data_IF_151605643726
#
_entry.id   IF_151605643726
#
_cell.length_a   1.000
_cell.length_b   1.000
_cell.length_c   1.000
_cell.angle_alpha   90.00
_cell.angle_beta   90.00
_cell.angle_gamma   90.00
#
_symmetry.space_group_name_H-M   'P 1'
#
loop_
_entity.id
_entity.type
_entity.pdbx_description
1 polymer ?
#
# COMPACT_ATOMS: atom_id res chain seq x y z
N UNK A 1 -2.17 -14.35 11.56
CA UNK A 1 -3.16 -14.07 10.24
C UNK A 1 -3.38 -12.57 9.89
N UNK A 2 -2.11 -11.82 9.09
CA UNK A 2 -2.04 -10.50 8.88
C UNK A 2 -2.86 -10.36 8.06
N UNK A 3 -3.60 -9.00 8.21
CA UNK A 3 -4.11 -9.11 6.84
C UNK A 3 -4.18 -7.20 7.17
N UNK A 4 -3.80 -6.39 5.74
CA UNK A 4 -3.54 -5.30 5.98
C UNK A 4 -5.29 -4.31 6.16
N UNK A 5 -5.06 -3.31 6.73
CA UNK A 5 -6.48 -2.90 6.92
C UNK A 5 -6.80 -1.56 6.02
N UNK A 6 -7.50 -2.07 5.38
CA UNK A 6 -8.16 -0.53 4.64
C UNK A 6 -10.03 -1.14 4.90
N UNK A 7 -10.87 -0.14 5.80
CA UNK A 7 -11.87 -0.22 5.25
C UNK A 7 -12.24 0.81 4.11
N UNK A 8 -12.20 0.48 2.65
CA UNK A 8 -11.69 1.66 1.98
C UNK A 8 -13.54 2.52 1.52
N UNK A 9 -14.17 1.88 2.17
CA UNK A 9 -15.56 3.04 2.01
C UNK A 9 -16.37 3.22 2.93
N UNK A 10 -16.59 3.40 4.15
CA UNK A 10 -17.24 3.10 5.47
C UNK A 10 -17.05 4.27 6.22
N UNK A 11 -18.22 4.95 6.83
CA UNK A 11 -18.34 5.99 8.03
C UNK A 11 -18.71 5.08 9.46
N UNK A 12 -18.08 5.94 10.62
CA UNK A 12 -18.77 5.71 11.94
C UNK A 12 -19.80 6.49 12.14
N UNK A 13 -21.04 5.57 12.26
CA UNK A 13 -22.07 6.60 13.12
C UNK A 13 -22.50 6.30 14.58
N UNK A 14 -22.20 7.41 14.83
CA UNK A 14 -21.81 7.81 16.58
C UNK A 14 -23.10 7.45 16.84
N UNK A 15 -24.44 7.52 16.46
CA UNK A 15 -25.75 7.55 17.03
C UNK A 15 -26.34 5.97 17.36
N UNK A 16 -25.73 5.08 16.53
CA UNK A 16 -25.77 4.12 16.33
C UNK A 16 -24.57 3.08 16.75
N UNK A 17 -23.56 3.88 17.03
CA UNK A 17 -22.60 3.04 17.58
C UNK A 17 -21.67 2.03 16.88
N UNK A 18 -21.85 1.96 15.58
CA UNK A 18 -21.38 0.96 14.72
C UNK A 18 -21.21 1.68 13.32
N UNK A 19 -19.77 0.28 12.61
CA UNK A 19 -19.54 1.17 11.37
C UNK A 19 -20.50 1.18 10.41
N UNK A 20 -21.01 1.77 9.47
CA UNK A 20 -21.67 1.60 7.99
C UNK A 20 -21.25 1.51 6.79
N UNK A 21 -20.95 0.02 6.17
CA UNK A 21 -20.44 0.37 5.21
C UNK A 21 -21.36 0.80 4.26
N UNK A 22 -20.27 1.46 3.15
CA UNK A 22 -20.90 2.04 1.76
C UNK A 22 -20.82 1.46 0.66
N UNK A 23 -21.93 1.33 -0.04
CA UNK A 23 -22.45 0.63 -1.08
C UNK A 23 -21.79 0.82 -2.74
N UNK A 24 -21.08 2.63 -2.40
CA UNK A 24 -21.08 2.92 -3.74
C UNK A 24 -19.43 3.35 -2.74
N UNK A 25 -18.58 3.18 -3.93
CA UNK A 25 -17.16 4.28 -4.26
C UNK A 25 -17.22 5.32 -4.96
N UNK A 26 -17.46 6.51 -3.68
CA UNK A 26 -17.68 8.59 -4.34
C UNK A 26 -16.42 8.59 -3.94
N UNK A 27 -15.24 9.31 -5.00
CA UNK A 27 -14.14 9.84 -4.76
C UNK A 27 -14.51 11.51 -4.38
N UNK A 28 -14.48 12.16 -3.38
CA UNK A 28 -14.57 13.83 -3.81
C UNK A 28 -12.78 13.70 -3.84
N UNK A 29 -12.68 14.85 -4.36
CA UNK A 29 -11.02 15.79 -5.03
C UNK A 29 -11.35 17.01 -4.59
N UNK A 30 -10.39 17.26 -3.81
CA UNK A 30 -9.92 18.46 -3.60
C UNK A 30 -9.73 19.63 -5.02
N UNK A 31 -10.26 20.87 -4.91
CA UNK A 31 -10.38 21.75 -6.25
C UNK A 31 -9.74 23.10 -5.30
N UNK A 32 -8.68 23.55 -5.42
CA UNK A 32 -8.74 25.00 -4.95
C UNK A 32 -9.33 25.54 -6.22
N UNK A 33 -10.16 27.02 -5.63
CA UNK A 33 -10.72 27.68 -6.21
C UNK A 33 -10.42 29.40 -5.98
N UNK A 34 -11.14 30.07 -6.53
CA UNK A 34 -10.46 31.78 -5.36
C UNK A 34 -11.58 31.94 -4.55
N UNK A 35 -12.60 31.17 -4.14
CA UNK A 35 -13.50 31.61 -3.47
C UNK A 35 -13.02 30.68 -2.48
N UNK A 36 -12.04 29.69 -2.34
CA UNK A 36 -11.87 28.45 -1.29
C UNK A 36 -12.00 27.08 -1.69
N UNK A 37 -11.65 26.48 -1.01
CA UNK A 37 -11.40 24.39 -1.56
C UNK A 37 -12.95 24.16 -1.98
N UNK A 38 -13.14 23.43 -2.77
CA UNK A 38 -14.28 22.75 -3.36
C UNK A 38 -13.91 21.09 -3.20
N UNK A 39 -14.86 20.47 -3.05
CA UNK A 39 -14.91 19.30 -3.07
C UNK A 39 -15.73 18.98 -3.89
N UNK A 40 -15.46 18.51 -5.29
CA UNK A 40 -16.27 17.61 -6.46
C UNK A 40 -16.19 15.92 -6.12
N UNK A 41 -17.37 15.35 -6.14
CA UNK A 41 -17.27 14.19 -5.99
C UNK A 41 -17.41 12.95 -7.33
N UNK A 42 -16.94 12.43 -7.54
CA UNK A 42 -16.63 11.48 -8.80
C UNK A 42 -17.64 10.46 -7.96
N UNK A 43 -18.58 10.04 -8.45
CA UNK A 43 -19.52 8.80 -8.08
C UNK A 43 -19.23 7.47 -8.86
N UNK A 44 -19.60 6.24 -7.75
CA UNK A 44 -19.18 5.25 -8.36
C UNK A 44 -17.90 5.07 -8.93
N UNK A 45 -16.78 5.05 -8.65
CA UNK A 45 -15.24 5.77 -8.93
C UNK A 45 -14.76 4.26 -9.58
N UNK A 46 -15.48 3.13 -8.19
CA UNK A 46 -14.96 1.75 -8.51
C UNK A 46 -15.68 1.33 -10.00
N UNK A 47 -16.95 1.63 -10.55
CA UNK A 47 -17.54 1.13 -11.64
C UNK A 47 -17.01 2.19 -12.72
N UNK A 48 -16.18 2.95 -12.56
CA UNK A 48 -15.70 3.62 -13.75
C UNK A 48 -14.07 3.20 -14.55
N UNK A 49 -13.27 3.50 -15.46
CA UNK A 49 -12.69 3.53 -16.16
C UNK A 49 -11.94 4.59 -15.93
N UNK A 50 -10.10 4.31 -15.82
CA UNK A 50 -9.14 5.25 -15.52
C UNK A 50 -9.30 6.72 -16.69
N UNK A 51 -10.35 6.58 -17.53
CA UNK A 51 -10.00 7.37 -18.58
C UNK A 51 -11.18 8.33 -18.03
N UNK A 52 -12.79 7.92 -17.99
CA UNK A 52 -13.82 8.34 -17.70
C UNK A 52 -13.42 8.91 -16.28
N UNK A 53 -12.70 8.29 -15.14
CA UNK A 53 -12.45 9.22 -14.32
C UNK A 53 -11.66 10.37 -14.72
N UNK A 54 -10.63 10.24 -15.24
CA UNK A 54 -9.87 11.69 -15.34
C UNK A 54 -10.22 13.04 -16.46
N UNK A 55 -11.52 12.26 -16.93
CA UNK A 55 -12.58 13.11 -18.27
C UNK A 55 -13.17 13.76 -17.20
N UNK A 56 -13.93 13.10 -16.09
CA UNK A 56 -15.09 13.73 -14.96
C UNK A 56 -14.20 14.57 -14.10
N UNK A 57 -13.08 14.17 -13.81
CA UNK A 57 -11.79 15.08 -12.68
C UNK A 57 -12.02 16.91 -13.29
N UNK A 58 -11.55 16.12 -15.18
CA UNK A 58 -11.14 17.49 -15.39
C UNK A 58 -12.31 18.43 -15.16
N UNK A 59 -13.47 17.86 -15.97
CA UNK A 59 -14.94 18.80 -15.94
C UNK A 59 -15.47 19.01 -14.89
N UNK A 60 -15.43 18.33 -14.01
CA UNK A 60 -16.25 18.61 -12.26
C UNK A 60 -15.09 19.66 -11.46
N UNK A 61 -13.74 19.96 -11.95
CA UNK A 61 -12.69 20.76 -11.73
C UNK A 61 -12.94 21.78 -12.30
N UNK A 62 -13.26 22.39 -13.35
CA UNK A 62 -13.70 23.43 -14.46
C UNK A 62 -14.80 23.97 -13.97
N UNK A 63 -16.00 23.22 -13.65
CA UNK A 63 -17.13 23.30 -13.10
C UNK A 63 -17.13 24.13 -11.36
N UNK A 64 -15.90 23.87 -10.79
CA UNK A 64 -15.65 23.88 -9.48
C UNK A 64 -15.39 25.33 -9.71
N UNK A 65 -14.21 25.32 -10.45
CA UNK A 65 -13.35 27.02 -10.53
C UNK A 65 -14.19 27.94 -10.94
N UNK A 66 -15.27 27.61 -11.66
CA UNK A 66 -16.25 28.71 -12.04
C UNK A 66 -17.53 28.92 -11.35
N UNK A 67 -17.56 27.66 -10.73
CA UNK A 67 -18.58 28.04 -9.52
C UNK A 67 -19.95 27.75 -9.65
N UNK A 68 -20.07 26.57 -10.89
CA UNK A 68 -21.12 26.08 -10.80
C UNK A 68 -20.90 24.62 -11.04
N UNK A 69 -21.21 24.11 -9.77
CA UNK A 69 -20.86 22.66 -9.22
C UNK A 69 -22.66 22.89 -8.42
N UNK A 70 -22.64 21.87 -8.70
CA UNK A 70 -24.88 21.73 -8.24
C UNK A 70 -24.38 20.87 -6.84
N UNK A 71 -25.22 20.74 -5.91
CA UNK A 71 -25.21 20.93 -4.40
C UNK A 71 -24.45 19.58 -4.22
N UNK A 72 -25.41 18.53 -5.21
CA UNK A 72 -25.12 16.98 -5.51
C UNK A 72 -23.56 16.30 -5.90
N UNK A 73 -22.94 17.46 -6.20
CA UNK A 73 -21.74 17.22 -7.08
C UNK A 73 -20.93 17.55 -6.22
N UNK A 74 -21.02 17.79 -4.67
CA UNK A 74 -19.83 18.39 -3.86
C UNK A 74 -20.17 17.75 -2.51
N UNK A 75 -21.73 17.69 -2.39
CA UNK A 75 -22.17 17.35 -0.62
C UNK A 75 -22.18 15.76 -0.95
N UNK A 76 -21.59 15.32 0.24
CA UNK A 76 -21.59 13.24 0.52
C UNK A 76 -19.93 13.09 -0.04
N UNK A 77 -20.08 12.30 -0.65
CA UNK A 77 -18.60 10.88 -0.79
C UNK A 77 -18.60 10.22 -0.20
N UNK A 78 -17.64 9.34 0.39
CA UNK A 78 -17.29 8.55 1.07
C UNK A 78 -15.55 8.36 0.98
N UNK A 79 -14.95 9.18 0.56
CA UNK A 79 -14.00 8.89 0.45
C UNK A 79 -12.99 10.58 -0.35
N UNK A 80 -12.11 11.15 0.10
CA UNK A 80 -11.47 12.29 -0.54
C UNK A 80 -10.74 11.93 -0.57
N UNK A 81 -9.68 12.67 -1.73
CA UNK A 81 -8.69 12.93 -2.45
C UNK A 81 -7.94 14.47 -2.08
N UNK A 82 -6.74 14.51 -2.06
CA UNK A 82 -6.51 16.04 -2.07
C UNK A 82 -5.11 16.22 -2.51
N UNK A 83 -4.94 16.56 -3.66
CA UNK A 83 -3.61 17.20 -4.06
C UNK A 83 -3.00 18.31 -3.93
N UNK A 84 -1.89 18.65 -3.28
CA UNK A 84 -1.48 19.72 -2.91
C UNK A 84 0.14 19.94 -3.74
N UNK A 85 0.65 19.13 -4.45
CA UNK A 85 1.48 18.83 -5.11
C UNK A 85 1.94 19.89 -5.76
N UNK A 86 1.12 20.61 -6.17
CA UNK A 86 1.10 22.17 -7.01
C UNK A 86 1.32 23.14 -6.22
N UNK A 87 1.65 22.70 -4.90
CA UNK A 87 2.42 23.96 -4.37
C UNK A 87 3.62 23.67 -3.56
N UNK A 88 4.42 24.22 -3.32
CA UNK A 88 5.53 23.95 -2.04
C UNK A 88 5.55 23.22 -0.84
N UNK A 89 4.17 22.25 -1.19
CA UNK A 89 3.91 21.93 0.72
C UNK A 89 4.55 20.34 0.76
N UNK A 90 5.39 20.26 1.55
CA UNK A 90 6.31 18.73 1.50
C UNK A 90 5.34 17.61 2.53
N UNK A 91 4.95 18.44 3.39
CA UNK A 91 3.78 17.12 3.89
C UNK A 91 2.26 18.42 4.47
N UNK A 92 1.24 17.73 4.90
CA UNK A 92 0.15 18.34 5.18
C UNK A 92 -0.80 17.48 5.78
N UNK A 93 -1.38 17.75 6.99
CA UNK A 93 -2.02 17.14 7.39
C UNK A 93 -4.07 17.56 6.90
N UNK A 94 -4.45 16.73 5.67
CA UNK A 94 -5.71 16.63 5.75
C UNK A 94 -6.66 16.38 6.25
N UNK A 95 -7.48 17.45 6.72
CA UNK A 95 -8.41 17.56 7.73
C UNK A 95 -9.53 16.63 7.17
N UNK A 96 -9.65 15.14 7.74
CA UNK A 96 -10.85 14.17 7.31
C UNK A 96 -12.60 15.25 7.29
N UNK A 97 -13.29 15.02 5.60
CA UNK A 97 -14.56 15.47 5.97
C UNK A 97 -15.47 14.65 6.57
N UNK A 98 -16.09 14.94 7.37
CA UNK A 98 -17.06 13.82 8.04
C UNK A 98 -18.43 14.11 7.26
N UNK A 99 -18.89 12.53 6.88
CA UNK A 99 -19.04 11.30 7.73
C UNK A 99 -17.73 10.45 6.99
N UNK A 100 -16.48 11.08 6.18
CA UNK A 100 -15.84 9.99 5.62
C UNK A 100 -15.12 9.27 6.43
N UNK A 101 -14.31 8.32 6.24
CA UNK A 101 -13.11 7.62 7.01
C UNK A 101 -11.70 7.90 6.52
N UNK A 102 -11.32 7.83 4.97
CA UNK A 102 -10.21 7.93 4.60
C UNK A 102 -10.21 9.21 4.09
N UNK A 103 -8.95 9.91 3.83
CA UNK A 103 -8.23 10.70 2.75
C UNK A 103 -7.04 10.54 2.20
N UNK A 104 -6.87 10.53 0.60
CA UNK A 104 -5.68 10.30 0.53
C UNK A 104 -4.82 11.42 -0.06
N UNK A 105 -3.61 11.88 0.29
CA UNK A 105 -3.08 13.14 0.11
C UNK A 105 -2.04 12.64 -0.92
N UNK A 106 -1.77 13.68 -2.02
CA UNK A 106 -0.41 14.02 -3.05
C UNK A 106 0.15 15.28 -2.81
N UNK A 107 1.76 15.01 -1.54
CA UNK A 107 2.57 16.02 -1.52
C UNK A 107 3.15 16.49 -2.78
N UNK A 108 4.26 17.43 -2.35
CA UNK A 108 5.71 17.39 -3.59
C UNK A 108 5.83 16.39 -4.03
N UNK A 109 6.24 16.56 -5.41
CA UNK A 109 7.04 15.11 -5.94
C UNK A 109 8.84 14.95 -5.23
N UNK A 110 8.92 13.89 -4.33
CA UNK A 110 9.77 12.78 -5.22
C UNK A 110 9.38 12.32 -6.60
N UNK A 111 10.30 13.16 -7.76
CA UNK A 111 9.82 13.00 -8.91
C UNK A 111 9.29 11.62 -9.20
N UNK A 112 8.17 10.75 -8.66
CA UNK A 112 8.41 9.07 -8.99
C UNK A 112 7.47 9.03 -10.30
N UNK A 113 8.10 7.76 -10.98
CA UNK A 113 7.40 7.93 -12.83
C UNK A 113 5.99 6.98 -12.27
N UNK A 114 5.02 7.50 -12.95
CA UNK A 114 3.73 7.08 -13.36
C UNK A 114 3.41 5.45 -13.01
N UNK A 115 4.66 4.72 -13.26
CA UNK A 115 4.04 3.58 -13.04
C UNK A 115 4.25 3.19 -11.07
N UNK A 116 4.88 3.96 -10.17
CA UNK A 116 4.83 3.76 -9.33
C UNK A 116 3.55 4.05 -8.09
N UNK A 117 2.64 4.63 -9.03
CA UNK A 117 1.31 5.12 -8.56
C UNK A 117 0.60 3.56 -9.00
N UNK A 118 0.57 3.61 -9.79
CA UNK A 118 0.24 2.26 -11.04
C UNK A 118 0.59 0.51 -10.27
N UNK A 119 1.43 0.85 -9.43
CA UNK A 119 2.06 -0.46 -8.67
C UNK A 119 1.08 -0.39 -7.42
N UNK A 120 1.10 0.72 -6.77
CA UNK A 120 0.38 0.72 -5.67
C UNK A 120 -0.99 0.48 -5.46
N UNK A 121 -1.63 1.40 -6.66
CA UNK A 121 -3.07 1.19 -6.79
C UNK A 121 -3.77 -0.44 -7.18
N UNK A 122 -2.57 -1.42 -7.90
CA UNK A 122 -3.36 -2.50 -7.57
C UNK A 122 -3.09 -3.38 -6.51
N UNK A 123 -1.85 -2.89 -5.74
CA UNK A 123 -1.69 -3.22 -4.46
C UNK A 123 -3.23 -3.19 -3.56
N UNK A 124 -3.61 -1.78 -4.15
CA UNK A 124 -4.56 -1.37 -2.85
C UNK A 124 -5.94 -2.00 -3.24
N UNK A 125 -6.08 -2.35 -4.81
CA UNK A 125 -7.27 -2.84 -5.70
C UNK A 125 -7.24 -4.75 -5.23
N UNK A 126 -5.86 -4.85 -5.33
CA UNK A 126 -5.82 -6.49 -4.53
C UNK A 126 -6.05 -7.16 -2.85
N UNK A 127 -5.66 -5.54 -2.16
CA UNK A 127 -5.71 -6.05 -0.61
C UNK A 127 -7.75 -5.39 -0.30
N UNK A 128 -8.23 -4.44 -0.46
CA UNK A 128 -9.45 -4.80 -0.86
C UNK A 128 -10.51 -5.36 -1.25
N UNK A 129 -9.79 -6.31 -2.00
CA UNK A 129 -10.69 -8.22 -2.65
C UNK A 129 -9.85 -9.02 -1.65
N UNK A 130 -8.93 -8.95 -1.13
CA UNK A 130 -8.64 -10.01 -0.17
C UNK A 130 -9.58 -9.88 1.52
N UNK A 131 -9.62 -8.58 1.65
CA UNK A 131 -10.41 -8.32 2.63
C UNK A 131 -11.57 -8.94 2.18
N UNK A 132 -12.32 -8.47 1.15
CA UNK A 132 -13.55 -8.71 0.74
C UNK A 132 -14.20 -10.07 0.80
N UNK A 133 -13.16 -11.13 -0.14
CA UNK A 133 -13.29 -12.75 0.35
C UNK A 133 -13.11 -13.12 1.49
N UNK A 134 -12.40 -12.39 2.20
CA UNK A 134 -11.82 -13.22 4.13
C UNK A 134 -13.00 -12.59 4.92
N UNK A 135 -13.41 -11.30 4.74
CA UNK A 135 -14.68 -10.69 5.71
C UNK A 135 -15.77 -12.32 5.58
N UNK A 136 -16.21 -12.23 4.23
CA UNK A 136 -17.46 -12.90 3.29
C UNK A 136 -17.12 -14.76 4.49
N UNK A 137 -15.69 -14.81 3.88
CA UNK A 137 -15.47 -16.22 4.33
C UNK A 137 -15.28 -16.44 5.69
N UNK A 138 -15.26 -15.56 6.97
CA UNK A 138 -15.60 -15.19 8.21
C UNK A 138 -17.04 -15.24 8.59
N UNK A 139 -17.51 -14.93 7.65
CA UNK A 139 -18.86 -14.81 8.33
C UNK A 139 -20.00 -16.54 8.00
N UNK A 140 -19.15 -16.83 6.94
CA UNK A 140 -19.79 -18.36 6.47
C UNK A 140 -19.34 -19.39 7.37
N UNK A 141 -17.95 -19.10 8.47
CA UNK A 141 -18.04 -20.36 9.64
C UNK A 141 -18.55 -19.42 11.16
N UNK A 142 -19.61 -18.65 10.85
CA UNK A 142 -19.98 -18.39 12.47
C UNK A 142 -18.95 -16.86 13.14
N UNK A 143 -18.11 -16.38 11.95
CA UNK A 143 -17.27 -15.49 13.03
C UNK A 143 -17.59 -13.93 12.03
N UNK A 144 -16.77 -13.12 12.33
CA UNK A 144 -16.60 -11.73 11.71
C UNK A 144 -15.47 -11.16 12.21
N UNK A 145 -15.65 -9.56 11.28
CA UNK A 145 -13.74 -8.99 11.33
C UNK A 145 -14.24 -8.46 12.81
N UNK A 146 -12.89 -8.17 13.21
CA UNK A 146 -12.94 -7.69 14.58
C UNK A 146 -13.54 -8.58 15.76
N UNK A 147 -13.93 -10.01 15.17
CA UNK A 147 -14.32 -10.86 16.43
C UNK A 147 -12.98 -11.52 17.20
N UNK A 148 -12.12 -10.97 16.81
CA UNK A 148 -10.42 -11.20 17.68
C UNK A 148 -9.50 -9.83 17.92
N UNK A 149 -9.33 -9.63 19.05
CA UNK A 149 -7.78 -8.78 19.35
C UNK A 149 -7.32 -8.89 18.27
N UNK A 150 -6.61 -7.51 17.84
CA UNK A 150 -5.45 -7.50 16.59
C UNK A 150 -4.36 -6.43 17.57
N UNK A 151 -3.18 -6.64 16.67
CA UNK A 151 -1.99 -6.06 17.20
C UNK A 151 -2.02 -4.85 16.40
N UNK A 152 -1.86 -3.75 16.46
CA UNK A 152 -1.21 -2.56 16.08
C UNK A 152 0.08 -2.26 15.23
N UNK A 153 1.26 -3.19 15.14
CA UNK A 153 2.24 -3.26 14.80
C UNK A 153 2.77 -2.48 13.26
N UNK A 154 1.51 -2.89 12.25
CA UNK A 154 1.58 -2.29 10.95
C UNK A 154 1.50 -1.19 10.66
N UNK A 155 0.21 -0.08 11.54
CA UNK A 155 -0.14 0.76 12.03
C UNK A 155 1.14 1.80 13.12
N UNK A 156 1.66 1.18 13.60
CA UNK A 156 2.78 1.79 14.30
C UNK A 156 3.98 1.77 13.29
N UNK A 157 4.55 0.97 12.65
CA UNK A 157 5.53 1.03 11.45
C UNK A 157 5.11 1.91 10.46
N UNK A 158 3.77 2.10 10.02
CA UNK A 158 2.99 3.49 9.27
C UNK A 158 3.59 4.54 9.85
N UNK A 159 3.20 4.68 11.28
CA UNK A 159 3.26 6.17 11.92
C UNK A 159 4.75 6.67 11.81
N UNK A 160 5.40 5.49 11.96
CA UNK A 160 6.86 5.69 12.23
C UNK A 160 7.93 6.44 11.04
N UNK A 161 7.16 6.05 9.77
CA UNK A 161 8.26 5.90 8.46
C UNK A 161 6.90 7.02 7.53
N UNK A 162 5.51 7.33 8.27
CA UNK A 162 5.05 8.91 7.59
C UNK A 162 5.75 9.49 6.30
N UNK A 163 6.90 10.08 7.08
CA UNK A 163 7.61 11.01 6.67
C UNK A 163 8.85 10.74 5.57
N UNK A 164 9.02 9.29 5.50
CA UNK A 164 10.46 9.21 4.29
C UNK A 164 9.84 7.62 3.66
N UNK A 165 9.65 8.54 2.38
CA UNK A 165 9.44 7.01 1.45
C UNK A 165 10.39 6.05 1.32
N UNK A 166 11.57 6.17 1.66
CA UNK A 166 12.16 4.96 1.38
C UNK A 166 12.82 4.10 2.90
N UNK A 167 12.31 4.51 3.88
CA UNK A 167 11.64 3.83 5.36
C UNK A 167 10.28 3.42 4.79
N UNK A 168 9.68 3.84 4.14
CA UNK A 168 8.13 2.99 3.97
C UNK A 168 8.01 2.08 2.75
N UNK A 169 8.76 1.96 2.34
CA UNK A 169 9.00 1.12 1.16
C UNK A 169 9.87 0.04 1.90
N UNK A 170 10.51 -0.19 2.87
CA UNK A 170 11.70 -0.97 3.31
C UNK A 170 10.52 -1.73 4.32
N UNK A 171 10.12 -0.73 5.26
CA UNK A 171 9.63 -1.35 6.13
C UNK A 171 8.27 -2.14 6.07
N UNK A 172 7.33 -1.33 5.28
CA UNK A 172 6.02 -1.69 5.02
C UNK A 172 6.10 -3.12 3.81
N UNK A 173 6.70 -2.68 2.44
CA UNK A 173 6.75 -3.53 1.55
C UNK A 173 7.65 -4.83 1.54
N UNK A 174 8.80 -4.18 1.95
CA UNK A 174 9.99 -5.56 2.27
C UNK A 174 10.24 -5.93 3.38
N UNK A 175 9.39 -6.09 4.39
CA UNK A 175 9.34 -6.70 5.70
C UNK A 175 8.19 -7.22 5.69
N UNK A 176 7.52 -6.23 6.21
CA UNK A 176 6.19 -6.76 6.28
C UNK A 176 5.41 -8.46 5.67
N UNK A 177 5.30 -7.01 4.11
CA UNK A 177 4.65 -8.04 3.23
C UNK A 177 5.38 -9.44 3.26
N UNK A 178 7.09 -9.22 3.35
CA UNK A 178 7.88 -10.81 3.43
C UNK A 178 7.43 -11.23 4.05
N UNK A 179 6.76 -11.04 5.17
CA UNK A 179 6.66 -11.82 6.11
C UNK A 179 5.13 -12.15 5.92
N UNK A 180 4.01 -12.08 5.09
CA UNK A 180 3.46 -12.71 4.61
C UNK A 180 3.76 -13.91 3.96
N UNK A 181 4.98 -14.03 3.34
CA UNK A 181 5.66 -14.88 1.93
C UNK A 181 5.70 -15.88 3.05
N UNK A 182 6.35 -15.65 4.32
CA UNK A 182 6.82 -16.57 4.97
C UNK A 182 5.93 -17.07 6.08
N UNK A 183 5.09 -16.75 6.34
CA UNK A 183 3.51 -16.80 6.97
C UNK A 183 2.59 -17.93 6.44
N UNK A 184 2.34 -17.73 5.41
CA UNK A 184 1.22 -18.27 4.51
C UNK A 184 0.97 -19.34 3.66
N UNK A 185 2.34 -20.09 3.63
CA UNK A 185 2.38 -21.49 3.40
C UNK A 185 2.07 -22.45 4.97
N UNK A 186 2.86 -22.22 5.82
CA UNK A 186 2.01 -22.69 7.26
C UNK A 186 0.88 -22.58 7.28
N UNK A 187 0.03 -21.16 7.22
CA UNK A 187 -1.09 -21.13 7.44
C UNK A 187 -2.36 -21.59 6.89
N UNK A 188 -1.83 -22.11 5.47
CA UNK A 188 -2.72 -22.34 4.25
C UNK A 188 -2.43 -24.07 5.15
N UNK A 189 -1.46 -24.53 4.94
CA UNK A 189 -0.96 -26.38 5.65
C UNK A 189 -2.16 -26.30 7.05
N UNK A 190 -2.02 -25.27 7.93
CA UNK A 190 -3.09 -25.48 9.03
C UNK A 190 -4.23 -25.68 8.87
N UNK A 191 -5.03 -24.88 7.86
CA UNK A 191 -6.44 -24.54 7.61
C UNK A 191 -6.83 -25.70 6.63
N UNK A 192 -5.92 -26.47 6.09
CA UNK A 192 -6.07 -27.76 5.43
C UNK A 192 -6.29 -29.13 5.96
N UNK A 193 -4.92 -28.60 7.09
CA UNK A 193 -5.29 -29.71 7.94
C UNK A 193 -6.73 -29.80 8.93
N UNK A 194 -6.89 -28.74 9.28
CA UNK A 194 -7.94 -28.35 10.05
C UNK A 194 -9.28 -28.67 9.54
N UNK A 195 -9.66 -28.71 8.04
CA UNK A 195 -10.86 -29.39 7.35
C UNK A 195 -10.94 -28.34 6.56
N UNK A 196 -10.92 -27.35 6.52
CA UNK A 196 -11.35 -26.02 6.22
C UNK A 196 -10.80 -25.78 4.71
N UNK A 197 -10.82 -26.69 3.98
CA UNK A 197 -10.16 -26.71 1.99
C UNK A 197 -10.59 -25.20 1.68
N UNK A 198 -11.76 -25.00 2.02
CA UNK A 198 -12.23 -23.29 1.68
C UNK A 198 -11.54 -22.10 1.38
N UNK A 199 -11.06 -22.02 2.23
CA UNK A 199 -9.94 -21.18 3.16
C UNK A 199 -8.44 -21.33 2.62
N UNK A 200 -8.42 -22.56 2.84
CA UNK A 200 -6.93 -23.07 2.42
C UNK A 200 -6.73 -22.62 0.99
N UNK A 201 -7.31 -23.23 -0.04
CA UNK A 201 -7.82 -23.11 -1.49
C UNK A 201 -7.55 -21.48 -1.82
N UNK A 202 -8.75 -20.39 -1.22
CA UNK A 202 -8.52 -18.93 -1.30
C UNK A 202 -7.44 -18.36 -1.13
N UNK A 203 -6.60 -18.52 -0.13
CA UNK A 203 -5.13 -17.94 0.17
C UNK A 203 -4.15 -18.83 -0.48
N UNK A 204 -3.92 -19.96 -0.67
CA UNK A 204 -2.89 -20.69 -2.01
C UNK A 204 -3.53 -19.61 -3.29
N UNK A 205 -4.71 -19.97 -4.18
CA UNK A 205 -4.81 -19.36 -5.32
C UNK A 205 -5.09 -17.86 -5.49
N UNK A 206 -5.65 -16.68 -4.50
CA UNK A 206 -5.78 -15.66 -4.77
C UNK A 206 -4.47 -15.09 -3.33
N UNK A 207 -4.65 -15.31 -2.25
CA UNK A 207 -3.81 -13.92 -1.88
C UNK A 207 -2.31 -14.55 -2.05
N UNK A 208 -2.05 -15.63 -1.86
CA UNK A 208 -0.53 -15.99 -1.93
C UNK A 208 0.15 -15.31 -3.04
N UNK A 209 -0.32 -15.45 -4.29
CA UNK A 209 0.49 -15.16 -5.75
C UNK A 209 0.42 -13.95 -5.44
N UNK A 210 -0.40 -12.87 -5.13
CA UNK A 210 -0.62 -11.20 -5.27
C UNK A 210 0.30 -10.71 -4.19
N UNK A 211 0.27 -11.75 -2.73
CA UNK A 211 1.13 -10.88 -1.73
C UNK A 211 2.73 -10.56 -2.36
N UNK A 212 3.01 -11.63 -3.39
CA UNK A 212 4.68 -12.31 -4.09
C UNK A 212 4.78 -10.85 -4.49
N UNK A 213 3.81 -10.63 -5.46
CA UNK A 213 3.82 -9.08 -6.60
C UNK A 213 3.92 -7.90 -5.90
N UNK A 214 3.05 -7.81 -4.32
CA UNK A 214 2.89 -6.55 -3.29
C UNK A 214 4.34 -6.54 -2.59
N UNK A 215 4.71 -7.16 -2.68
CA UNK A 215 6.47 -7.10 -2.15
C UNK A 215 7.42 -7.05 -3.09
N UNK A 216 6.72 -7.70 -4.33
CA UNK A 216 8.01 -7.00 -5.60
C UNK A 216 7.75 -5.63 -5.99
N UNK A 217 6.43 -5.08 -5.50
CA UNK A 217 6.49 -3.60 -6.11
C UNK A 217 7.27 -2.54 -4.82
N UNK A 218 7.06 -3.53 -3.57
CA UNK A 218 7.90 -2.20 -2.68
C UNK A 218 9.15 -2.66 -3.17
N UNK A 219 9.83 -3.72 -3.40
CA UNK A 219 11.46 -4.00 -3.91
C UNK A 219 11.81 -3.17 -4.74
N UNK A 220 11.05 -3.39 -6.14
CA UNK A 220 11.29 -2.15 -7.39
C UNK A 220 11.56 -1.14 -7.09
N UNK A 221 10.32 -0.49 -6.26
CA UNK A 221 10.90 1.06 -6.25
C UNK A 221 11.75 1.26 -4.54
N UNK A 222 12.01 0.02 -3.90
CA UNK A 222 13.23 0.63 -3.08
C UNK A 222 14.18 0.32 -3.68
N UNK A 223 14.76 -0.27 -5.02
CA UNK A 223 16.07 -0.04 -5.79
C UNK A 223 15.79 0.89 -6.54
N UNK A 224 15.02 1.68 -7.29
CA UNK A 224 14.74 2.29 -7.84
C UNK A 224 14.85 3.74 -7.50
N UNK A 225 14.52 4.04 -6.35
CA UNK A 225 14.60 4.94 -5.10
C UNK A 225 16.37 4.95 -4.82
N UNK A 226 16.79 3.91 -4.24
CA UNK A 226 18.13 3.77 -4.08
C UNK A 226 19.35 4.23 -5.59
N UNK A 227 19.07 3.38 -6.54
CA UNK A 227 19.71 4.05 -7.53
C UNK A 227 19.64 5.20 -8.41
N UNK A 228 18.77 6.10 -8.22
CA UNK A 228 18.13 7.33 -8.64
C UNK A 228 19.33 8.07 -7.74
N UNK A 229 19.20 8.49 -6.24
CA UNK A 229 19.70 8.94 -5.19
C UNK A 229 21.82 8.73 -5.67
N UNK A 230 22.19 8.18 -6.02
CA UNK A 230 23.50 7.46 -6.43
C UNK A 230 23.68 8.11 -7.87
N UNK A 231 22.86 9.10 -8.71
CA UNK A 231 22.90 8.84 -10.22
C UNK A 231 22.14 10.35 -10.49
N UNK A 232 22.10 11.53 -9.83
CA UNK A 232 21.08 12.21 -10.30
C UNK A 232 21.15 13.13 -12.06
N UNK A 233 21.79 12.48 -12.79
CA UNK A 233 22.21 13.27 -14.42
C UNK A 233 21.17 12.21 -15.23
N UNK A 234 20.12 11.30 -14.52
CA UNK A 234 19.81 10.08 -15.66
C UNK A 234 17.95 10.33 -15.40
N UNK A 235 17.47 11.46 -15.63
CA UNK A 235 16.35 11.54 -15.72
C UNK A 235 15.34 11.47 -17.14
N UNK A 236 15.95 10.29 -17.59
CA UNK A 236 15.22 9.90 -18.14
C UNK A 236 14.46 8.47 -18.10
N UNK A 237 13.30 8.15 -18.16
CA UNK A 237 12.38 7.08 -18.69
C UNK A 237 12.62 5.91 -18.79
N UNK A 238 13.83 5.23 -18.55
CA UNK A 238 14.33 3.69 -19.02
C UNK A 238 14.38 2.81 -18.02
N UNK A 239 13.73 2.11 -17.34
CA UNK A 239 13.35 1.01 -16.69
C UNK A 239 14.51 -0.09 -17.22
N UNK A 240 14.85 -0.25 -18.47
CA UNK A 240 16.00 -0.99 -18.92
C UNK A 240 17.68 -0.15 -18.36
N UNK A 241 18.56 -1.61 -17.92
CA UNK A 241 20.09 -1.00 -17.71
C UNK A 241 20.15 -1.42 -19.46
N UNK A 242 20.66 -0.01 -20.04
CA UNK A 242 21.24 0.37 -20.99
C UNK A 242 22.36 0.40 -20.74
N UNK A 243 23.02 -0.73 -20.98
CA UNK A 243 24.97 -0.63 -21.24
C UNK A 243 25.37 -1.92 -20.36
N UNK A 244 26.14 -2.95 -20.92
CA UNK A 244 26.99 -4.08 -20.38
C UNK A 244 27.09 -3.61 -18.55
N UNK A 245 26.78 -3.80 -17.13
CA UNK A 245 27.22 -3.95 -16.30
C UNK A 245 27.99 -4.96 -16.52
N UNK A 246 28.90 -5.40 -16.25
CA UNK A 246 29.57 -6.78 -16.10
C UNK A 246 29.73 -7.22 -15.00
N UNK A 247 29.04 -8.94 -14.76
CA UNK A 247 28.86 -9.43 -13.28
C UNK A 247 29.37 -8.22 -11.80
N UNK A 248 30.69 -8.03 -11.95
CA UNK A 248 30.99 -7.35 -11.08
C UNK A 248 30.36 -5.92 -10.60
N UNK A 249 29.94 -4.95 -11.80
CA UNK A 249 29.28 -4.26 -11.52
C UNK A 249 27.74 -4.14 -10.95
N UNK A 250 26.79 -5.54 -11.36
CA UNK A 250 25.67 -5.50 -10.51
C UNK A 250 25.65 -5.78 -9.02
N UNK A 251 27.08 -6.19 -9.19
CA UNK A 251 26.99 -7.08 -7.61
C UNK A 251 27.29 -5.76 -6.98
N UNK A 252 28.21 -4.71 -7.00
CA UNK A 252 28.49 -3.71 -6.36
C UNK A 252 27.14 -2.72 -5.87
N UNK A 253 26.06 -2.72 -6.77
CA UNK A 253 25.09 -2.21 -7.23
C UNK A 253 24.17 -2.65 -5.92
N UNK A 254 24.13 -4.05 -6.54
CA UNK A 254 23.17 -4.49 -5.22
C UNK A 254 23.52 -4.57 -3.58
N UNK A 255 25.23 -4.99 -3.36
CA UNK A 255 25.55 -4.50 -2.20
C UNK A 255 24.91 -3.02 -1.56
N UNK A 256 25.01 -2.12 -2.44
CA UNK A 256 24.83 -0.39 -1.97
C UNK A 256 23.23 -0.81 -1.75
N UNK A 257 22.30 -1.38 -2.50
CA UNK A 257 21.25 -1.21 -2.08
C UNK A 257 20.69 -2.24 -1.18
N UNK A 258 21.60 -2.91 -0.67
CA UNK A 258 21.36 -4.08 0.32
C UNK A 258 21.49 -3.20 1.87
N UNK A 259 22.78 -2.89 1.82
CA UNK A 259 23.27 -1.91 2.97
C UNK A 259 22.12 -0.87 3.06
N UNK A 260 21.49 0.15 2.40
CA UNK A 260 21.03 1.35 2.48
C UNK A 260 19.38 0.35 3.44
N UNK A 261 18.93 -0.78 2.82
CA UNK A 261 17.98 -1.24 3.33
C UNK A 261 18.44 -1.80 4.83
N UNK A 262 19.55 -2.67 5.21
CA UNK A 262 19.90 -2.84 6.51
C UNK A 262 20.16 -1.81 7.41
N UNK A 263 20.85 -0.47 7.13
CA UNK A 263 20.58 0.51 7.87
C UNK A 263 19.14 1.09 8.28
N UNK A 264 18.17 0.87 6.98
CA UNK A 264 16.75 1.71 7.86
C UNK A 264 16.05 0.55 8.04
N UNK A 265 16.06 -0.38 7.96
CA UNK A 265 15.56 -1.64 8.99
C UNK A 265 16.13 -1.74 10.26
N UNK A 266 17.06 -1.32 10.64
CA UNK A 266 17.83 -1.40 11.84
C UNK A 266 17.48 -0.36 12.59
N UNK A 267 16.82 1.00 11.88
CA UNK A 267 16.16 2.25 12.49
C UNK A 267 15.14 2.59 12.51
N UNK A 268 14.05 1.56 11.80
CA UNK A 268 12.82 1.78 11.60
C UNK A 268 11.80 0.74 11.86
N UNK A 269 12.39 -0.68 11.74
CA UNK A 269 11.53 -1.80 12.06
C UNK A 269 11.94 -2.26 13.59
N UNK A 270 10.81 -2.32 14.57
CA UNK A 270 11.12 -2.74 16.02
C UNK A 270 10.44 -3.87 15.89
N UNK A 271 11.37 -4.54 16.41
CA UNK A 271 11.12 -6.40 16.60
C UNK A 271 12.19 -6.90 15.86
N UNK A 272 12.55 -8.23 15.88
CA UNK A 272 13.86 -9.22 15.59
C UNK A 272 12.48 -9.52 14.10
N UNK A 273 13.46 -9.82 13.52
CA UNK A 273 13.80 -10.42 12.01
C UNK A 273 14.01 -12.48 12.28
N UNK A 274 12.94 -13.14 11.91
CA UNK A 274 12.80 -14.34 12.49
C UNK A 274 13.02 -15.04 11.76
N UNK A 275 13.68 -15.95 10.93
CA UNK A 275 13.20 -17.37 10.34
C UNK A 275 11.83 -17.81 10.79
N UNK A 276 11.30 -18.73 10.03
CA UNK A 276 12.12 -19.42 8.63
C UNK A 276 12.14 -18.04 7.87
N UNK A 277 12.78 -18.23 6.57
CA UNK A 277 12.46 -17.50 5.45
C UNK A 277 11.81 -18.02 4.38
N UNK A 278 10.46 -17.83 3.24
CA UNK A 278 10.64 -18.48 2.07
C UNK A 278 11.76 -17.86 0.77
N UNK A 279 12.69 -18.40 0.87
CA UNK A 279 13.60 -17.90 -0.33
C UNK A 279 13.25 -17.92 -1.75
N UNK A 280 12.44 -19.06 -1.58
CA UNK A 280 11.77 -19.18 -3.55
C UNK A 280 10.61 -17.59 -3.58
N UNK A 281 9.60 -17.49 -2.87
CA UNK A 281 8.79 -16.37 -2.94
C UNK A 281 9.76 -14.98 -2.67
N UNK A 282 10.26 -14.73 -1.78
CA UNK A 282 11.26 -13.57 -1.89
C UNK A 282 11.92 -13.16 -3.21
N UNK A 283 12.62 -14.56 -3.60
CA UNK A 283 13.29 -14.31 -4.65
C UNK A 283 12.51 -14.20 -5.80
N UNK A 284 11.35 -14.42 -5.76
CA UNK A 284 9.98 -14.05 -6.99
C UNK A 284 9.93 -12.73 -6.93
N UNK A 285 10.02 -11.82 -5.58
CA UNK A 285 9.65 -10.43 -5.38
C UNK A 285 10.77 -10.23 -5.65
N UNK A 286 12.09 -10.51 -6.24
CA UNK A 286 13.20 -10.09 -6.82
C UNK A 286 14.16 -9.64 -5.41
N UNK A 287 14.51 -10.31 -4.55
CA UNK A 287 15.31 -10.04 -3.58
C UNK A 287 15.72 -11.26 -3.01
N UNK A 288 16.98 -11.83 -2.53
CA UNK A 288 17.78 -12.58 -2.33
C UNK A 288 18.04 -12.71 -0.42
N UNK A 289 18.31 -13.82 -0.09
CA UNK A 289 19.18 -13.68 1.49
C UNK A 289 19.56 -13.14 1.96
N UNK A 290 20.69 -12.44 1.35
CA UNK A 290 21.75 -11.04 1.60
C UNK A 290 20.98 -9.98 2.21
N UNK A 291 19.46 -9.83 1.80
CA UNK A 291 18.70 -8.94 1.98
C UNK A 291 17.98 -8.86 3.40
N UNK A 292 18.03 -10.23 3.99
CA UNK A 292 17.66 -10.35 5.65
C UNK A 292 18.27 -11.41 6.32
N UNK A 293 18.87 -11.85 5.81
CA UNK A 293 19.41 -13.46 6.85
C UNK A 293 20.92 -12.36 7.44
N UNK A 294 21.35 -11.47 7.17
CA UNK A 294 22.05 -10.40 8.07
C UNK A 294 21.53 -9.53 9.09
N UNK A 295 20.16 -9.39 8.87
CA UNK A 295 19.28 -8.88 9.78
C UNK A 295 18.22 -9.92 10.97
N UNK A 296 18.19 -11.38 10.59
CA UNK A 296 18.19 -12.21 11.74
C UNK A 296 18.47 -12.55 12.43
N UNK A 297 17.64 -12.97 13.63
CA UNK A 297 17.72 -12.42 15.09
C UNK A 297 18.29 -14.55 15.30
N UNK A 298 18.78 -14.72 15.31
CA UNK A 298 19.19 -16.25 15.54
C UNK A 298 18.56 -16.74 16.67
N UNK A 299 18.39 -17.63 17.37
CA UNK A 299 17.87 -17.94 18.92
C UNK A 299 19.08 -18.18 19.08
N UNK A 300 19.75 -18.25 20.57
CA UNK A 300 20.85 -18.86 20.83
C UNK A 300 20.54 -20.76 21.21
N UNK A 301 21.05 -21.24 20.49
CA UNK A 301 21.43 -22.77 20.69
C UNK A 301 21.03 -22.88 22.17
N UNK A 302 20.45 -23.10 23.16
CA UNK A 302 20.51 -24.17 24.50
C UNK A 302 21.49 -24.87 24.56
N UNK A 303 22.82 -24.29 25.44
CA UNK A 303 24.08 -24.92 25.77
C UNK A 303 23.19 -26.54 26.38
#
# INVERSE_FOLDING_TARGET
MFLVYYYWSAYWNAEKGEVILCDSVDISIAVATEKGLMTPIVRNADQKTLSSISLEVKELAEKARAGKLSPNEFQGGTFSISNLGMFPVDEFCAIINPPQDIIARFGKQEAMPREFFTDFVKVAQDEGRHFTLLAARLEEIGSSYGALPAHDGLWDSALTTSNDLLARLAVEHCVHEARGLDVLPTTISRFRNGGDNETAELLERVVYPEEITHCAAGVKWFKYICLRSSNPAQDQDSLTPQGGAGENGTMEVENKVTQKFHSIVRTHFRGPLKPPFNEEARKAAGFGSRWYEPLAVKEATPE
#
